data_IF_783814728734
#
_entry.id   IF_783814728734
#
_cell.length_a   1.000
_cell.length_b   1.000
_cell.length_c   1.000
_cell.angle_alpha   90.00
_cell.angle_beta   90.00
_cell.angle_gamma   90.00
#
_symmetry.space_group_name_H-M   'P 1'
#
loop_
_entity.id
_entity.type
_entity.pdbx_description
1 polymer ?
#
# COMPACT_ATOMS: atom_id res chain seq x y z
N UNK A 1 -25.28 44.81 22.55
CA UNK A 1 -25.61 43.37 23.01
C UNK A 1 -24.30 42.48 23.56
N UNK A 2 -23.62 42.89 23.77
CA UNK A 2 -22.30 42.66 24.37
C UNK A 2 -22.10 41.49 25.33
N UNK A 3 -21.96 39.92 24.55
CA UNK A 3 -21.27 38.65 25.82
C UNK A 3 -20.19 38.22 25.48
N UNK A 4 -19.65 38.08 26.85
CA UNK A 4 -18.50 37.82 27.27
C UNK A 4 -17.70 36.55 26.68
N UNK A 5 -16.57 36.15 26.84
CA UNK A 5 -15.05 35.27 26.90
C UNK A 5 -15.68 34.39 27.61
N UNK A 6 -15.54 33.14 27.98
CA UNK A 6 -15.24 32.35 28.76
C UNK A 6 -14.12 31.39 28.11
N UNK A 7 -12.50 31.83 28.71
CA UNK A 7 -11.97 30.60 28.52
C UNK A 7 -11.55 29.37 29.57
N UNK A 8 -11.60 28.15 28.87
CA UNK A 8 -11.05 27.26 30.18
C UNK A 8 -9.83 26.14 29.73
N UNK A 9 -8.76 26.21 29.94
CA UNK A 9 -7.70 25.53 29.83
C UNK A 9 -7.68 24.26 31.06
N UNK A 10 -7.14 23.00 30.50
CA UNK A 10 -6.86 22.36 31.26
C UNK A 10 -6.24 21.06 30.56
N UNK A 11 -5.37 20.36 30.62
CA UNK A 11 -4.10 19.35 30.49
C UNK A 11 -3.85 18.71 31.81
N UNK A 12 -4.02 17.26 31.84
CA UNK A 12 -2.29 16.56 32.67
C UNK A 12 -2.14 15.53 31.90
N UNK A 13 -0.73 15.76 31.36
CA UNK A 13 0.33 15.27 32.31
C UNK A 13 0.41 13.44 32.99
N UNK A 14 1.05 12.83 33.42
CA UNK A 14 2.32 12.15 32.55
C UNK A 14 2.01 10.68 32.90
N UNK A 15 2.88 9.80 32.06
CA UNK A 15 4.01 9.07 33.19
C UNK A 15 4.88 8.45 32.12
N UNK A 16 5.90 8.41 32.42
CA UNK A 16 7.39 7.59 31.26
C UNK A 16 7.55 6.57 32.11
N UNK A 17 7.66 5.06 31.61
CA UNK A 17 8.23 4.12 32.45
C UNK A 17 9.63 3.31 31.24
N UNK A 18 10.49 3.35 30.92
CA UNK A 18 11.52 2.65 29.93
C UNK A 18 12.45 1.77 30.66
N UNK A 19 12.10 0.65 30.69
CA UNK A 19 13.32 -0.86 31.38
C UNK A 19 13.16 -1.72 29.95
N UNK A 20 14.91 -2.61 29.93
CA UNK A 20 14.95 -2.94 28.57
C UNK A 20 14.57 -4.33 29.24
N UNK A 21 14.81 -5.27 28.30
CA UNK A 21 14.73 -6.52 27.79
C UNK A 21 14.94 -7.74 28.77
N UNK A 22 14.34 -9.05 28.67
CA UNK A 22 15.40 -10.40 28.49
C UNK A 22 14.38 -11.62 27.92
N UNK A 23 14.83 -12.10 27.27
CA UNK A 23 14.45 -12.84 26.19
C UNK A 23 13.76 -14.67 27.01
N UNK A 24 13.01 -14.63 26.58
CA UNK A 24 12.69 -16.17 26.27
C UNK A 24 11.81 -17.13 25.18
N UNK A 25 12.45 -17.75 24.51
CA UNK A 25 12.28 -17.95 23.37
C UNK A 25 11.41 -19.50 23.83
N UNK A 26 9.79 -19.30 23.16
CA UNK A 26 9.06 -20.27 22.88
C UNK A 26 8.83 -20.88 21.46
N UNK A 27 9.31 -21.71 21.26
CA UNK A 27 8.31 -21.98 20.00
C UNK A 27 7.34 -22.90 19.49
N UNK A 28 6.25 -21.66 18.96
CA UNK A 28 5.74 -22.28 19.00
C UNK A 28 5.42 -22.50 16.94
N UNK A 29 5.32 -23.21 16.47
CA UNK A 29 5.35 -24.07 15.48
C UNK A 29 3.77 -23.51 14.36
N UNK A 30 3.89 -21.69 14.38
CA UNK A 30 2.92 -21.03 13.68
C UNK A 30 3.60 -21.55 12.21
N UNK A 31 2.43 -22.25 11.15
CA UNK A 31 2.50 -22.48 9.94
C UNK A 31 3.90 -21.13 9.42
N UNK A 32 5.13 -21.42 8.84
CA UNK A 32 6.00 -20.31 8.40
C UNK A 32 5.31 -19.88 7.35
N UNK A 33 4.42 -18.97 7.66
CA UNK A 33 3.77 -18.14 6.24
C UNK A 33 5.06 -17.81 4.67
N UNK A 34 4.95 -18.85 3.59
CA UNK A 34 5.99 -18.89 2.95
C UNK A 34 6.00 -17.03 2.69
N UNK A 35 6.91 -16.11 3.24
CA UNK A 35 7.27 -14.86 2.95
C UNK A 35 8.07 -14.86 1.37
N UNK A 36 7.16 -14.92 0.48
CA UNK A 36 7.96 -14.74 -1.08
C UNK A 36 8.59 -13.85 -1.22
N UNK A 37 10.18 -13.49 -2.02
CA UNK A 37 10.95 -12.25 -2.31
C UNK A 37 10.33 -11.51 -2.13
N UNK A 38 10.58 -10.38 -1.62
CA UNK A 38 10.23 -9.13 -1.57
C UNK A 38 10.21 -8.15 -3.29
N UNK A 39 9.02 -7.78 -3.80
CA UNK A 39 8.74 -6.86 -4.75
C UNK A 39 9.30 -5.91 -4.81
N UNK A 40 10.02 -5.40 -5.91
CA UNK A 40 10.00 -3.99 -5.80
C UNK A 40 9.44 -3.36 -7.57
N UNK A 41 8.67 -2.43 -7.05
CA UNK A 41 8.12 -1.86 -8.42
C UNK A 41 8.95 -0.61 -8.72
N UNK A 42 9.64 -0.69 -9.83
CA UNK A 42 10.33 1.10 -10.29
C UNK A 42 9.04 1.98 -10.75
N UNK A 43 9.50 3.24 -10.50
CA UNK A 43 8.34 4.19 -11.12
C UNK A 43 8.01 4.42 -12.30
N UNK A 44 9.11 3.97 -13.16
CA UNK A 44 8.26 3.72 -14.61
C UNK A 44 7.52 2.89 -14.66
N UNK A 45 7.56 1.62 -14.32
CA UNK A 45 6.68 0.29 -14.41
C UNK A 45 5.08 0.89 -13.53
N UNK A 46 5.34 1.21 -12.33
CA UNK A 46 4.52 2.09 -11.68
C UNK A 46 3.28 2.94 -12.32
N UNK A 47 4.07 3.83 -12.93
CA UNK A 47 3.49 5.21 -13.84
C UNK A 47 2.39 4.70 -14.81
N UNK A 48 2.66 3.15 -16.37
CA UNK A 48 2.33 2.74 -16.82
C UNK A 48 0.99 2.20 -16.17
N UNK A 49 1.26 1.42 -15.01
CA UNK A 49 -0.12 0.59 -14.16
C UNK A 49 -0.71 1.52 -13.83
N UNK A 50 -0.57 2.87 -13.39
CA UNK A 50 -1.79 4.06 -12.92
C UNK A 50 -2.27 4.71 -13.85
N UNK A 51 -1.10 4.87 -15.05
CA UNK A 51 -2.07 5.69 -16.75
C UNK A 51 -2.89 5.20 -17.00
N UNK A 52 -2.78 3.54 -17.43
CA UNK A 52 -3.67 2.53 -17.53
C UNK A 52 -5.08 2.51 -16.54
N UNK A 53 -4.93 2.20 -15.12
CA UNK A 53 -6.01 1.66 -14.65
C UNK A 53 -6.71 3.34 -14.67
N UNK A 54 -6.40 4.49 -14.90
CA UNK A 54 -6.80 5.72 -14.19
C UNK A 54 -7.80 6.23 -15.99
N UNK A 55 -7.17 5.53 -17.21
CA UNK A 55 -7.97 5.49 -18.32
C UNK A 55 -9.21 5.01 -18.35
N UNK A 56 -9.10 3.83 -17.53
CA UNK A 56 -10.44 3.32 -18.21
C UNK A 56 -11.51 2.66 -16.61
N UNK A 57 -10.95 3.29 -15.36
CA UNK A 57 -11.42 3.26 -13.93
C UNK A 57 -11.26 5.15 -13.43
N UNK A 58 -11.99 6.11 -13.80
CA UNK A 58 -12.13 7.16 -13.37
C UNK A 58 -13.22 8.03 -13.12
N UNK A 59 -13.80 8.91 -12.82
CA UNK A 59 -14.89 9.30 -12.29
C UNK A 59 -15.59 9.97 -13.29
N UNK A 60 -15.26 9.82 -14.96
CA UNK A 60 -16.06 10.10 -15.97
C UNK A 60 -16.62 8.78 -16.23
N UNK A 61 -16.15 8.12 -15.80
CA UNK A 61 -16.95 6.43 -16.45
C UNK A 61 -17.95 5.65 -15.13
N UNK A 62 -18.79 5.20 -15.45
CA UNK A 62 -19.45 4.75 -14.67
C UNK A 62 -19.18 3.90 -13.85
N UNK A 63 -18.71 3.02 -12.77
CA UNK A 63 -18.16 2.06 -11.80
C UNK A 63 -18.66 1.03 -12.55
N UNK A 64 -19.86 0.57 -12.86
CA UNK A 64 -20.27 -0.91 -14.09
C UNK A 64 -19.78 -0.48 -15.26
N UNK A 65 -19.06 0.99 -15.71
CA UNK A 65 -18.57 0.47 -17.32
C UNK A 65 -16.82 0.49 -16.92
N UNK A 66 -16.97 0.28 -15.15
CA UNK A 66 -14.89 0.33 -15.67
C UNK A 66 -14.35 -0.92 -15.85
N UNK A 67 -13.11 -0.77 -16.40
CA UNK A 67 -13.06 -2.24 -17.26
C UNK A 67 -11.46 -2.61 -16.32
N UNK A 68 -11.39 -3.87 -16.28
CA UNK A 68 -10.33 -4.83 -15.76
C UNK A 68 -9.50 -4.17 -16.97
N UNK A 69 -8.12 -3.86 -16.55
CA UNK A 69 -6.68 -4.18 -17.74
C UNK A 69 -5.74 -4.77 -17.02
N UNK A 70 -5.36 -5.73 -17.48
CA UNK A 70 -4.62 -7.05 -17.65
C UNK A 70 -3.28 -6.30 -18.34
N UNK A 71 -1.88 -7.40 -17.68
CA UNK A 71 -0.58 -6.62 -18.24
C UNK A 71 0.61 -7.74 -17.81
N UNK A 72 1.80 -7.23 -18.97
CA UNK A 72 2.68 -7.96 -18.28
C UNK A 72 3.98 -7.08 -17.45
N UNK A 73 4.73 -7.94 -16.71
CA UNK A 73 5.43 -7.12 -15.65
C UNK A 73 6.88 -7.57 -15.87
N UNK A 74 7.57 -6.71 -16.34
CA UNK A 74 8.91 -6.93 -17.00
C UNK A 74 10.10 -6.56 -16.06
N UNK A 75 11.05 -8.01 -16.03
CA UNK A 75 11.77 -6.82 -15.35
C UNK A 75 12.95 -8.40 -14.94
N UNK A 76 14.02 -8.28 -13.94
CA UNK A 76 14.67 -9.79 -13.28
C UNK A 76 14.16 -9.87 -11.91
N UNK A 77 14.71 -11.11 -11.47
CA UNK A 77 15.13 -11.26 -10.06
C UNK A 77 16.24 -11.54 -9.49
N UNK A 78 16.52 -11.94 -8.47
CA UNK A 78 17.74 -11.97 -7.29
C UNK A 78 17.61 -13.08 -6.38
N UNK A 79 18.27 -13.21 -5.92
CA UNK A 79 18.27 -14.03 -4.36
C UNK A 79 17.24 -14.01 -3.79
N UNK A 80 17.62 -12.14 -3.22
CA UNK A 80 16.47 -11.99 -2.15
C UNK A 80 15.56 -10.86 -3.10
N UNK A 81 15.32 -9.97 -4.39
CA UNK A 81 14.29 -9.47 -4.76
C UNK A 81 13.90 -10.01 -6.23
N UNK A 82 12.74 -9.64 -6.21
CA UNK A 82 11.90 -9.40 -7.59
C UNK A 82 11.84 -7.89 -7.87
N UNK A 83 12.88 -7.58 -9.24
CA UNK A 83 12.63 -6.19 -9.53
C UNK A 83 11.83 -5.80 -10.94
N UNK A 84 10.59 -5.40 -10.93
CA UNK A 84 9.89 -4.83 -11.73
C UNK A 84 10.24 -3.62 -11.97
N UNK A 85 10.94 -3.77 -13.58
CA UNK A 85 11.03 -2.20 -13.82
C UNK A 85 10.53 -1.77 -15.08
N UNK A 86 9.87 -2.71 -15.62
CA UNK A 86 8.88 -2.28 -17.02
C UNK A 86 7.26 -2.96 -16.50
N UNK A 87 6.16 -2.18 -17.63
CA UNK A 87 4.77 -2.82 -17.20
C UNK A 87 4.55 -2.42 -18.76
N UNK A 88 4.18 -3.23 -19.22
CA UNK A 88 3.15 -3.34 -20.53
C UNK A 88 1.45 -3.44 -20.62
N UNK A 89 0.68 -2.58 -20.79
CA UNK A 89 -0.49 -3.05 -20.75
C UNK A 89 -0.89 -3.62 -21.93
N UNK A 90 -2.19 -4.66 -21.44
CA UNK A 90 -2.98 -5.48 -22.24
C UNK A 90 -4.72 -5.00 -22.26
N UNK A 91 -4.76 -4.05 -23.45
CA UNK A 91 -6.18 -3.70 -23.07
C UNK A 91 -7.38 -4.71 -23.56
N UNK A 92 -7.65 -5.45 -22.71
CA UNK A 92 -8.87 -6.60 -22.86
C UNK A 92 -9.78 -6.39 -21.74
N UNK A 93 -10.99 -5.84 -21.97
CA UNK A 93 -11.79 -5.32 -21.00
C UNK A 93 -13.12 -5.87 -21.54
N UNK A 94 -13.63 -6.95 -20.73
CA UNK A 94 -14.89 -6.89 -20.12
C UNK A 94 -15.47 -6.07 -19.36
N UNK A 95 -16.77 -5.24 -18.98
CA UNK A 95 -17.37 -4.50 -18.12
C UNK A 95 -17.52 -5.52 -16.78
N UNK A 96 -16.95 -4.88 -15.80
CA UNK A 96 -16.79 -5.65 -14.49
C UNK A 96 -18.09 -5.34 -14.08
#
# INVERSE_FOLDING_TARGET
MSKELKKNDEEPKDDKSNEKIEDTLQSDDLPQKRIGKPVVVKADAYKTIILYASRYANQAIKPEEWKEIYGVLIGSTTEELVIVEHAEALTFGHAT
#
